data_IF_893527498058
#
_entry.id   IF_893527498058
#
_cell.length_a   1.000
_cell.length_b   1.000
_cell.length_c   1.000
_cell.angle_alpha   90.00
_cell.angle_beta   90.00
_cell.angle_gamma   90.00
#
_symmetry.space_group_name_H-M   'P 1'
#
loop_
_entity.id
_entity.type
_entity.pdbx_description
1 polymer ?
#
# COMPACT_ATOMS: atom_id res chain seq x y z
N UNK A 1 -24.09 10.66 18.43
CA UNK A 1 -22.71 10.70 18.54
C UNK A 1 -22.86 9.98 16.46
N UNK A 2 -21.77 10.54 16.24
CA UNK A 2 -21.43 10.11 14.46
C UNK A 2 -20.67 9.14 14.74
N UNK A 3 -21.37 8.05 14.51
CA UNK A 3 -20.75 6.77 14.40
C UNK A 3 -19.35 6.66 13.35
N UNK A 4 -19.83 7.39 12.02
CA UNK A 4 -19.17 7.55 11.04
C UNK A 4 -17.52 8.03 11.45
N UNK A 5 -17.61 9.22 11.61
CA UNK A 5 -16.46 10.23 12.38
C UNK A 5 -15.54 9.12 13.66
N UNK A 6 -16.08 8.73 13.90
CA UNK A 6 -15.05 7.78 14.59
C UNK A 6 -14.63 6.22 14.07
N UNK A 7 -15.05 6.05 13.35
CA UNK A 7 -15.11 5.23 12.19
C UNK A 7 -14.16 5.56 11.06
N UNK A 8 -14.44 6.76 10.70
CA UNK A 8 -13.34 7.45 9.67
C UNK A 8 -11.72 7.80 10.41
N UNK A 9 -11.29 8.11 11.69
CA UNK A 9 -10.74 8.37 12.53
C UNK A 9 -9.82 6.67 12.86
N UNK A 10 -10.31 5.72 12.91
CA UNK A 10 -9.98 4.75 13.54
C UNK A 10 -9.59 4.12 12.38
N UNK A 11 -10.22 3.70 10.91
CA UNK A 11 -10.03 3.33 9.75
C UNK A 11 -8.51 4.02 8.89
N UNK A 12 -8.64 5.14 9.65
CA UNK A 12 -7.48 5.95 8.88
C UNK A 12 -5.89 5.56 9.46
N UNK A 13 -6.32 6.02 11.11
CA UNK A 13 -5.00 5.92 11.66
C UNK A 13 -4.22 4.30 11.64
N UNK A 14 -5.17 3.54 11.26
CA UNK A 14 -4.52 1.64 10.89
C UNK A 14 -4.46 2.03 9.92
N UNK A 15 -4.90 2.40 9.03
CA UNK A 15 -4.44 2.58 7.73
C UNK A 15 -3.28 2.62 7.22
N UNK A 16 -3.02 4.34 8.25
CA UNK A 16 -1.67 5.00 7.48
C UNK A 16 -0.43 4.32 8.17
N UNK A 17 -0.44 3.85 9.03
CA UNK A 17 0.36 2.95 10.13
C UNK A 17 0.55 1.89 9.22
N UNK A 18 -0.24 0.97 8.24
CA UNK A 18 0.10 -0.23 7.93
C UNK A 18 1.29 0.65 6.72
N UNK A 19 0.46 1.56 6.06
CA UNK A 19 1.04 2.32 4.58
C UNK A 19 2.69 2.51 4.84
N UNK A 20 2.48 3.07 5.98
CA UNK A 20 3.88 3.63 6.33
C UNK A 20 4.88 2.42 6.52
N UNK A 21 4.61 1.34 7.27
CA UNK A 21 5.34 0.50 7.84
C UNK A 21 5.52 -0.35 6.93
N UNK A 22 4.68 -1.07 5.80
CA UNK A 22 4.71 -1.79 4.71
C UNK A 22 5.66 -1.22 3.47
N UNK A 23 5.66 -0.09 3.21
CA UNK A 23 6.19 1.02 2.23
C UNK A 23 7.73 0.60 2.77
N UNK A 24 7.85 1.22 4.01
CA UNK A 24 9.46 1.31 4.40
C UNK A 24 9.90 -0.18 4.39
N UNK A 25 9.18 -1.35 4.79
CA UNK A 25 10.39 -2.29 4.36
C UNK A 25 10.20 -3.36 3.63
N UNK A 26 9.46 -2.58 2.19
CA UNK A 26 9.40 -3.15 0.67
C UNK A 26 10.41 -2.13 0.04
N UNK A 27 10.47 -0.97 0.87
CA UNK A 27 11.84 -0.04 -0.24
C UNK A 27 13.30 -0.69 0.91
N UNK A 28 13.22 -1.10 1.62
CA UNK A 28 14.49 -1.72 2.60
C UNK A 28 15.22 -3.03 1.72
N UNK A 29 14.11 -3.88 1.32
CA UNK A 29 14.16 -5.03 1.32
C UNK A 29 14.09 -5.15 -0.45
N UNK A 30 13.50 -3.91 -0.67
CA UNK A 30 13.08 -4.15 -2.32
C UNK A 30 14.44 -3.08 -2.75
N UNK A 31 15.36 -2.66 -2.32
CA UNK A 31 16.59 -1.72 -2.73
C UNK A 31 17.31 -3.09 -2.89
N UNK A 32 17.57 -4.21 -2.09
CA UNK A 32 18.65 -5.44 -2.15
C UNK A 32 18.60 -5.99 -3.22
N UNK A 33 16.99 -6.18 -3.24
CA UNK A 33 16.43 -7.19 -4.68
C UNK A 33 16.27 -6.72 -6.18
N UNK A 34 16.40 -5.06 -6.38
CA UNK A 34 16.83 -4.48 -7.61
C UNK A 34 18.30 -4.58 -7.11
N UNK A 35 19.23 -4.68 -6.85
CA UNK A 35 20.68 -3.98 -6.75
C UNK A 35 20.84 -5.72 -7.18
N UNK A 36 20.86 -6.39 -7.11
CA UNK A 36 20.77 -7.68 -7.58
C UNK A 36 20.74 -8.10 -8.85
N UNK A 37 19.39 -7.39 -9.44
CA UNK A 37 18.63 -7.85 -10.83
C UNK A 37 19.73 -6.72 -11.91
N UNK A 38 20.26 -5.87 -11.33
CA UNK A 38 20.93 -4.79 -12.00
C UNK A 38 22.12 -4.42 -11.58
N UNK A 39 23.59 -5.27 -11.13
CA UNK A 39 24.59 -5.02 -10.97
C UNK A 39 25.49 -3.73 -11.40
N UNK A 40 26.11 -3.16 -10.59
CA UNK A 40 26.94 -1.79 -10.87
C UNK A 40 26.14 -0.94 -11.26
N UNK A 41 24.76 -0.40 -11.30
CA UNK A 41 23.94 0.77 -11.33
C UNK A 41 23.61 1.13 -9.95
N UNK A 42 24.10 0.97 -8.75
CA UNK A 42 23.16 1.22 -7.56
C UNK A 42 22.53 2.69 -7.60
N UNK A 43 22.98 3.64 -7.99
CA UNK A 43 22.28 5.05 -8.11
C UNK A 43 20.62 4.62 -9.03
N UNK A 44 21.04 3.85 -10.09
CA UNK A 44 19.60 3.30 -11.05
C UNK A 44 18.62 2.64 -9.97
N UNK A 45 19.18 1.89 -9.32
CA UNK A 45 18.58 0.48 -8.44
C UNK A 45 17.91 1.23 -7.32
N UNK A 46 18.67 2.29 -6.72
CA UNK A 46 18.02 3.63 -5.67
C UNK A 46 16.94 4.25 -6.14
N UNK A 47 17.16 4.63 -7.59
CA UNK A 47 16.22 5.88 -8.21
C UNK A 47 14.64 4.68 -8.64
N UNK A 48 14.92 3.63 -8.68
CA UNK A 48 14.15 3.15 -9.00
C UNK A 48 13.20 2.53 -8.09
N UNK A 49 13.54 2.35 -7.08
CA UNK A 49 13.31 1.89 -5.79
C UNK A 49 12.32 3.16 -5.12
N UNK A 50 12.87 4.55 -4.86
CA UNK A 50 12.38 5.18 -4.53
C UNK A 50 11.10 6.05 -5.48
N UNK A 51 10.69 5.87 -6.70
CA UNK A 51 9.77 6.03 -7.65
C UNK A 51 8.42 5.05 -7.33
N UNK A 52 8.91 4.16 -6.69
CA UNK A 52 7.63 2.46 -6.72
C UNK A 52 7.68 2.88 -5.25
N UNK A 53 8.29 3.52 -4.48
CA UNK A 53 7.69 3.56 -2.81
C UNK A 53 6.74 4.92 -2.93
N UNK A 54 6.91 6.17 -3.81
CA UNK A 54 6.44 7.06 -3.92
C UNK A 54 4.93 6.61 -4.88
N UNK A 55 5.16 5.83 -6.19
CA UNK A 55 3.52 5.38 -6.53
C UNK A 55 3.18 4.33 -5.66
N UNK A 56 3.73 4.07 -4.37
CA UNK A 56 2.81 2.65 -3.57
C UNK A 56 1.78 3.80 -2.40
N UNK A 57 3.05 4.92 -2.38
CA UNK A 57 2.43 5.54 -1.06
C UNK A 57 0.81 6.82 -1.95
N UNK A 58 1.37 7.19 -3.68
CA UNK A 58 -0.09 7.92 -4.30
C UNK A 58 -1.02 6.90 -4.35
N UNK A 59 -1.20 5.57 -4.92
CA UNK A 59 -1.81 4.45 -4.97
C UNK A 59 -2.59 4.40 -3.75
N UNK A 60 -2.25 4.23 -2.04
CA UNK A 60 -2.85 3.93 -1.29
C UNK A 60 -3.63 5.30 -0.63
N UNK A 61 -3.12 6.61 -0.69
CA UNK A 61 -4.12 7.66 -0.58
C UNK A 61 -5.07 8.14 -1.14
N UNK A 62 -4.81 7.64 -2.90
CA UNK A 62 -6.04 7.33 -3.65
C UNK A 62 -6.99 6.37 -2.71
N UNK A 63 -6.59 5.26 -2.87
CA UNK A 63 -7.60 4.52 -2.21
C UNK A 63 -8.24 4.45 -1.16
N UNK A 64 -7.70 5.36 -0.14
CA UNK A 64 -7.93 5.46 1.58
C UNK A 64 -9.31 6.54 0.93
N UNK A 65 -9.38 7.86 0.15
CA UNK A 65 -9.73 9.17 -0.19
C UNK A 65 -11.47 8.06 -0.69
N UNK A 66 -10.83 7.04 -1.37
CA UNK A 66 -12.50 6.45 -2.40
C UNK A 66 -13.06 6.03 -1.07
N UNK A 67 -12.15 5.17 -0.68
CA UNK A 67 -12.60 4.61 0.56
C UNK A 67 -14.08 4.85 1.38
N UNK A 68 -13.51 6.50 2.27
CA UNK A 68 -13.71 7.31 2.65
C UNK A 68 -15.31 7.63 1.85
N UNK A 69 -15.51 8.21 0.72
CA UNK A 69 -16.64 8.53 -0.07
C UNK A 69 -17.18 7.36 0.22
N UNK A 70 -17.19 6.10 -0.17
CA UNK A 70 -18.37 4.81 0.03
C UNK A 70 -17.96 4.23 1.34
N UNK A 71 -18.43 5.35 2.15
CA UNK A 71 -19.07 4.80 3.40
C UNK A 71 -20.73 4.83 3.23
N UNK A 72 -21.29 3.70 4.12
CA UNK A 72 -22.72 3.54 4.27
C UNK A 72 -22.16 4.09 5.96
N UNK A 73 -23.90 4.40 6.20
CA UNK A 73 -24.34 5.17 7.60
C UNK A 73 -23.98 4.15 8.60
N UNK A 74 -23.25 4.20 9.49
CA UNK A 74 -23.25 2.99 10.64
C UNK A 74 -23.92 3.55 11.78
N UNK A 75 -24.95 2.65 12.12
CA UNK A 75 -25.94 2.82 12.66
C UNK A 75 -25.89 2.10 14.34
N UNK A 76 -24.77 1.03 14.49
CA UNK A 76 -24.46 0.62 15.75
C UNK A 76 -23.01 0.18 16.21
N UNK A 77 -22.61 -0.02 17.02
CA UNK A 77 -20.94 -0.34 17.27
C UNK A 77 -20.78 -1.37 16.88
N UNK A 78 -21.35 -2.88 16.45
CA UNK A 78 -21.39 -3.95 15.58
C UNK A 78 -20.96 -3.67 13.80
N UNK A 79 -22.17 -3.17 13.30
CA UNK A 79 -21.40 -2.43 12.29
C UNK A 79 -20.68 -1.51 11.94
N UNK A 80 -19.90 -0.60 13.08
CA UNK A 80 -18.79 0.08 12.92
C UNK A 80 -18.04 -0.81 12.75
N UNK A 81 -17.38 -2.32 13.55
CA UNK A 81 -16.29 -2.99 13.63
C UNK A 81 -16.50 -3.62 12.51
N UNK A 82 -17.78 -3.91 11.70
CA UNK A 82 -18.11 -4.99 10.76
C UNK A 82 -17.14 -3.65 9.31
N UNK A 83 -17.60 -2.59 9.26
CA UNK A 83 -16.78 -1.63 7.90
C UNK A 83 -15.82 -1.73 8.37
N UNK A 84 -15.00 -1.21 9.56
CA UNK A 84 -13.99 -1.49 9.42
C UNK A 84 -12.59 -2.27 9.05
N UNK A 85 -13.40 -3.36 10.05
CA UNK A 85 -12.19 -4.74 9.46
C UNK A 85 -12.34 -4.82 7.96
N UNK A 86 -13.65 -5.15 7.26
CA UNK A 86 -13.82 -5.47 5.70
C UNK A 86 -13.27 -4.19 5.16
N UNK A 87 -13.17 -2.65 5.65
CA UNK A 87 -12.44 -1.98 4.30
C UNK A 87 -11.13 -2.17 4.46
N UNK A 88 -10.48 -2.41 5.95
CA UNK A 88 -8.86 -2.92 5.91
C UNK A 88 -8.67 -4.10 5.66
N UNK A 89 -9.46 -5.01 5.72
CA UNK A 89 -9.01 -6.55 4.52
C UNK A 89 -8.69 -5.98 3.60
N UNK A 90 -9.64 -5.23 2.39
CA UNK A 90 -9.52 -4.93 1.35
C UNK A 90 -8.29 -4.59 0.92
N UNK A 91 -8.07 -3.27 1.70
CA UNK A 91 -6.84 -2.61 1.55
C UNK A 91 -5.49 -3.72 1.91
N UNK A 92 -5.83 -4.84 2.42
CA UNK A 92 -4.23 -5.42 3.17
C UNK A 92 -4.12 -6.31 1.91
N UNK A 93 -5.39 -7.08 1.41
CA UNK A 93 -5.35 -7.68 -0.14
C UNK A 93 -4.62 -6.89 -1.18
N UNK A 94 -5.37 -5.77 -1.49
CA UNK A 94 -4.58 -4.58 -2.68
C UNK A 94 -3.44 -4.51 -2.22
N UNK A 95 -2.50 -4.22 -1.37
CA UNK A 95 -1.14 -3.90 -0.96
C UNK A 95 -0.73 -5.20 -1.43
N UNK A 96 -0.86 -6.60 -0.62
CA UNK A 96 -0.57 -8.03 -1.49
C UNK A 96 -0.35 -7.67 -2.58
N UNK A 97 -1.38 -7.86 -3.35
CA UNK A 97 -1.63 -7.98 -4.45
C UNK A 97 -0.75 -7.09 -5.41
N UNK A 98 -0.44 -5.74 -5.70
CA UNK A 98 0.58 -4.74 -5.44
C UNK A 98 1.86 -5.01 -5.67
N UNK A 99 2.19 -5.70 -3.98
CA UNK A 99 3.48 -6.06 -4.26
C UNK A 99 3.93 -7.20 -4.87
N UNK A 100 2.71 -8.01 -5.39
CA UNK A 100 3.31 -9.02 -6.14
C UNK A 100 3.70 -8.80 -7.49
N UNK A 101 2.89 -7.66 -7.60
CA UNK A 101 2.64 -7.08 -9.18
C UNK A 101 3.85 -6.54 -9.33
N UNK A 102 4.28 -5.62 -8.60
CA UNK A 102 5.87 -4.68 -8.74
C UNK A 102 6.56 -5.67 -8.94
N UNK A 103 6.86 -6.73 -8.10
CA UNK A 103 7.68 -7.82 -8.13
C UNK A 103 8.31 -8.45 -9.36
N UNK A 104 7.08 -8.90 -10.08
CA UNK A 104 6.67 -9.32 -11.39
C UNK A 104 7.37 -8.90 -12.62
N UNK A 105 6.62 -7.35 -12.53
CA UNK A 105 7.39 -6.52 -13.40
C UNK A 105 8.62 -6.18 -13.40
N UNK A 106 8.90 -5.87 -12.35
CA UNK A 106 10.66 -5.06 -12.14
C UNK A 106 11.39 -7.01 -12.72
N UNK A 107 11.18 -7.83 -12.44
CA UNK A 107 11.45 -9.13 -12.96
C UNK A 107 11.96 -9.52 -14.10
N UNK A 108 10.34 -8.89 -14.59
CA UNK A 108 9.94 -9.39 -16.31
C UNK A 108 10.63 -8.13 -17.33
N UNK A 109 10.69 -7.19 -16.95
CA UNK A 109 11.30 -5.68 -17.73
C UNK A 109 12.87 -6.11 -17.60
N UNK A 110 13.17 -6.40 -16.38
CA UNK A 110 15.06 -6.57 -16.48
C UNK A 110 15.38 -7.37 -16.92
N UNK A 111 14.88 -8.93 -16.59
CA UNK A 111 14.70 -10.01 -18.23
C UNK A 111 14.83 -9.50 -19.55
N UNK A 112 14.47 -8.36 -19.59
CA UNK A 112 14.14 -8.34 -21.54
C UNK A 112 15.43 -7.06 -22.33
N UNK A 113 15.97 -7.16 -20.73
CA UNK A 113 16.98 -5.78 -20.86
C UNK A 113 18.31 -6.47 -20.96
N UNK A 114 18.49 -7.59 -20.28
CA UNK A 114 19.88 -8.56 -20.33
C UNK A 114 19.70 -9.75 -21.87
#
# INVERSE_FOLDING_TARGET
MNLNIIGYVIYLSITVVIIIKVGKICYENGSVYVAQLIPNHEDLCLKINHILLVAYYLFNLGYCAITLIQWTTITNYALLVEVICTKTAIILFLLASLHYFNILIITKQIKKLI
#
